data_IF_147207960985
#
_entry.id   IF_147207960985
#
_cell.length_a   1.000
_cell.length_b   1.000
_cell.length_c   1.000
_cell.angle_alpha   90.00
_cell.angle_beta   90.00
_cell.angle_gamma   90.00
#
_symmetry.space_group_name_H-M   'P 1'
#
loop_
_entity.id
_entity.type
_entity.pdbx_description
1 polymer ?
#
# COMPACT_ATOMS: atom_id res chain seq x y z
N UNK A 1 -17.78 -11.89 14.59
CA UNK A 1 -18.08 -11.56 16.09
C UNK A 1 -17.10 -10.45 16.11
N UNK A 2 -18.00 -8.93 16.74
CA UNK A 2 -17.27 -8.03 16.67
C UNK A 2 -15.65 -8.53 18.32
N UNK A 3 -15.10 -7.67 18.17
CA UNK A 3 -14.00 -8.06 19.32
C UNK A 3 -14.51 -7.27 20.87
N UNK A 4 -14.94 -8.16 21.78
CA UNK A 4 -14.86 -7.19 23.27
C UNK A 4 -14.37 -6.07 22.84
N UNK A 5 -14.85 -5.23 23.55
CA UNK A 5 -13.93 -3.42 24.09
C UNK A 5 -13.09 -4.03 25.00
N UNK A 6 -12.25 -3.75 25.10
CA UNK A 6 -11.06 -3.52 26.27
C UNK A 6 -10.98 -2.11 26.63
N UNK A 7 -11.96 -1.95 27.87
CA UNK A 7 -12.05 -0.54 28.11
C UNK A 7 -10.48 -0.05 28.64
N UNK A 8 -9.19 -0.46 29.30
CA UNK A 8 -7.85 -0.12 29.10
C UNK A 8 -7.38 0.86 27.64
N UNK A 9 -8.40 0.23 26.54
CA UNK A 9 -8.03 0.99 25.49
C UNK A 9 -8.87 2.09 24.72
N UNK A 10 -9.63 2.19 25.48
CA UNK A 10 -10.99 3.20 25.19
C UNK A 10 -10.40 4.49 25.34
N UNK A 11 -9.28 4.97 25.80
CA UNK A 11 -8.76 6.51 25.69
C UNK A 11 -7.94 6.71 24.95
N UNK A 12 -7.25 5.61 24.32
CA UNK A 12 -6.43 6.06 22.95
C UNK A 12 -6.88 5.58 22.24
N UNK A 13 -8.45 4.69 21.92
CA UNK A 13 -9.52 5.06 20.80
C UNK A 13 -9.86 6.46 20.59
N UNK A 14 -10.56 6.93 21.66
CA UNK A 14 -10.87 8.01 21.35
C UNK A 14 -10.53 8.97 20.76
N UNK A 15 -8.65 9.33 21.45
CA UNK A 15 -7.74 10.49 20.54
C UNK A 15 -7.81 9.67 19.74
N UNK A 16 -7.40 8.70 19.05
CA UNK A 16 -6.92 8.57 17.80
C UNK A 16 -8.16 8.14 16.91
N UNK A 17 -9.46 8.67 16.91
CA UNK A 17 -11.04 8.39 16.63
C UNK A 17 -10.96 10.36 16.60
N UNK A 18 -10.38 11.39 17.41
CA UNK A 18 -10.24 12.60 17.15
C UNK A 18 -9.33 13.06 15.93
N UNK A 19 -7.85 12.10 16.67
CA UNK A 19 -6.99 12.56 15.46
C UNK A 19 -7.73 12.30 13.72
N UNK A 20 -7.96 10.87 13.61
CA UNK A 20 -8.54 10.79 12.20
C UNK A 20 -9.63 11.91 11.69
N UNK A 21 -10.42 11.80 12.79
CA UNK A 21 -11.37 13.64 12.31
C UNK A 21 -10.95 14.68 11.72
N UNK A 22 -9.93 14.68 13.00
CA UNK A 22 -9.09 16.58 12.64
C UNK A 22 -8.14 16.13 11.54
N UNK A 23 -7.51 14.96 10.89
CA UNK A 23 -7.21 14.81 9.64
C UNK A 23 -8.09 15.24 8.51
N UNK A 24 -9.16 13.93 8.45
CA UNK A 24 -10.30 13.92 7.74
C UNK A 24 -10.93 15.70 6.95
N UNK A 25 -11.51 16.83 8.19
CA UNK A 25 -11.20 17.94 8.50
C UNK A 25 -10.44 19.23 7.44
N UNK A 26 -8.81 18.65 7.69
CA UNK A 26 -8.15 19.87 6.88
C UNK A 26 -7.95 18.88 5.59
N UNK A 27 -8.73 17.45 5.43
CA UNK A 27 -8.33 16.73 4.18
C UNK A 27 -6.63 16.45 3.99
N UNK A 28 -6.07 15.79 4.99
CA UNK A 28 -4.78 15.50 5.56
C UNK A 28 -4.77 13.74 5.26
N UNK A 29 -4.04 13.20 4.17
CA UNK A 29 -4.08 11.84 4.14
C UNK A 29 -3.41 11.22 5.50
N UNK A 30 -3.73 9.62 6.22
CA UNK A 30 -3.19 8.88 7.03
C UNK A 30 -2.01 8.65 6.65
N UNK A 31 -0.85 8.23 7.15
CA UNK A 31 -0.11 7.39 6.70
C UNK A 31 -0.41 6.33 6.13
N UNK A 32 -1.45 5.41 6.70
CA UNK A 32 -1.98 3.73 5.44
C UNK A 32 -2.45 4.35 4.01
N UNK A 33 -2.84 5.68 4.67
CA UNK A 33 -3.41 5.89 2.87
C UNK A 33 -2.14 6.31 2.14
N UNK A 34 -0.99 7.20 2.79
CA UNK A 34 -0.11 7.32 1.80
C UNK A 34 0.61 5.72 1.06
N UNK A 35 1.06 4.74 2.58
CA UNK A 35 1.61 3.81 2.30
C UNK A 35 0.42 2.75 0.84
N UNK A 36 -0.54 2.75 1.14
CA UNK A 36 -1.33 2.17 0.17
C UNK A 36 -1.26 2.96 -1.06
N UNK A 37 -1.37 4.09 -1.54
CA UNK A 37 -0.94 4.97 -2.45
C UNK A 37 0.04 4.60 -3.32
N UNK A 38 1.03 4.75 -2.67
CA UNK A 38 2.84 4.53 -2.35
C UNK A 38 2.72 2.65 -3.25
N UNK A 39 2.21 1.56 -2.88
CA UNK A 39 2.09 0.33 -3.17
C UNK A 39 1.31 0.12 -3.97
N UNK A 40 0.26 0.58 -4.35
CA UNK A 40 -0.31 0.68 -5.80
C UNK A 40 0.18 1.61 -6.86
N UNK A 41 0.50 3.08 -6.42
CA UNK A 41 1.77 3.05 -8.15
C UNK A 41 2.88 2.21 -8.63
N UNK A 42 3.43 1.42 -7.36
CA UNK A 42 4.46 0.70 -7.89
C UNK A 42 3.58 -0.67 -8.34
N UNK A 43 2.45 -0.89 -8.07
CA UNK A 43 2.06 -2.19 -8.78
C UNK A 43 1.22 -1.66 -10.04
N UNK A 44 1.18 -0.59 -10.01
CA UNK A 44 1.23 0.09 -11.67
C UNK A 44 2.23 -0.11 -12.66
N UNK A 45 3.50 0.69 -11.41
CA UNK A 45 4.56 0.46 -12.81
C UNK A 45 5.10 -1.06 -13.08
N UNK A 46 5.16 -1.43 -12.31
CA UNK A 46 5.66 -2.73 -12.04
C UNK A 46 4.65 -3.81 -13.54
N UNK A 47 3.08 -3.56 -13.62
CA UNK A 47 2.20 -4.17 -14.51
C UNK A 47 2.71 -3.50 -15.71
N UNK A 48 3.42 -2.04 -16.03
CA UNK A 48 3.33 -1.76 -17.04
C UNK A 48 4.93 -2.29 -17.52
N UNK A 49 5.87 -2.19 -16.94
CA UNK A 49 7.40 -3.06 -17.22
C UNK A 49 7.03 -4.17 -17.51
N UNK A 50 6.11 -5.52 -17.31
CA UNK A 50 5.82 -6.62 -17.34
C UNK A 50 5.50 -6.64 -18.58
N UNK A 51 4.53 -5.50 -18.78
CA UNK A 51 3.22 -5.52 -20.30
C UNK A 51 4.23 -5.80 -21.81
N UNK A 52 5.27 -4.67 -21.13
CA UNK A 52 6.26 -4.52 -22.55
C UNK A 52 7.39 -5.93 -22.39
N UNK A 53 7.32 -6.74 -21.66
CA UNK A 53 8.11 -8.19 -21.63
C UNK A 53 9.47 -7.67 -20.79
N UNK A 54 9.69 -6.37 -20.53
CA UNK A 54 10.68 -5.98 -19.74
C UNK A 54 10.95 -6.41 -18.30
N UNK A 55 12.50 -6.85 -18.30
CA UNK A 55 12.71 -6.83 -16.62
C UNK A 55 13.61 -5.76 -15.78
N UNK A 56 13.17 -4.88 -14.64
CA UNK A 56 13.71 -4.26 -14.32
C UNK A 56 14.48 -4.75 -13.09
N UNK A 57 15.70 -4.35 -13.24
CA UNK A 57 16.72 -5.05 -11.90
C UNK A 57 16.27 -4.18 -10.70
N UNK A 58 16.35 -3.26 -10.91
CA UNK A 58 15.54 -1.87 -9.52
C UNK A 58 14.68 -2.13 -8.89
N UNK A 59 13.48 -2.82 -9.86
CA UNK A 59 11.90 -2.94 -9.25
C UNK A 59 11.98 -4.28 -8.65
N UNK A 60 12.62 -5.15 -9.03
CA UNK A 60 13.30 -6.83 -8.49
C UNK A 60 14.11 -6.44 -6.99
N UNK A 61 15.27 -5.80 -7.26
CA UNK A 61 15.75 -5.57 -5.67
C UNK A 61 14.95 -4.93 -4.49
N UNK A 62 14.08 -4.10 -5.64
CA UNK A 62 12.65 -3.24 -3.97
C UNK A 62 11.91 -4.00 -3.34
N UNK A 63 11.70 -4.95 -4.81
CA UNK A 63 10.37 -6.70 -3.88
C UNK A 63 11.69 -7.51 -3.13
N UNK A 64 12.73 -7.71 -3.65
CA UNK A 64 13.40 -8.85 -2.65
C UNK A 64 13.78 -7.65 -1.14
N UNK A 65 13.81 -6.48 -1.05
CA UNK A 65 14.32 -5.99 -0.17
C UNK A 65 12.66 -6.00 0.59
N UNK A 66 11.67 -5.44 0.33
CA UNK A 66 10.34 -5.44 0.88
C UNK A 66 10.54 -6.14 1.87
N UNK A 67 10.63 -7.54 1.29
CA UNK A 67 10.50 -9.38 1.10
C UNK A 67 11.22 -9.18 2.73
N UNK A 68 12.71 -9.09 2.68
CA UNK A 68 13.87 -8.78 3.85
C UNK A 68 13.54 -7.79 5.23
N UNK A 69 12.42 -7.06 4.89
CA UNK A 69 12.32 -6.10 5.51
C UNK A 69 11.11 -6.39 6.65
N UNK A 70 10.30 -7.20 5.48
CA UNK A 70 9.46 -7.91 6.74
C UNK A 70 9.54 -9.23 7.22
N UNK A 71 10.63 -10.20 6.89
CA UNK A 71 11.39 -10.76 7.57
C UNK A 71 12.10 -10.50 9.25
N UNK A 72 12.40 -9.31 8.86
CA UNK A 72 13.66 -8.52 9.54
C UNK A 72 12.47 -8.04 10.66
N UNK A 73 10.93 -7.14 10.50
CA UNK A 73 10.22 -7.40 11.58
C UNK A 73 9.21 -8.72 12.47
N UNK A 74 10.35 -10.02 11.64
CA UNK A 74 9.38 -11.07 12.22
C UNK A 74 8.38 -11.74 11.86
N UNK A 75 8.13 -11.08 10.80
CA UNK A 75 6.74 -11.65 9.92
C UNK A 75 7.48 -13.24 9.29
N UNK A 76 6.56 -14.96 8.91
CA UNK A 76 6.50 -15.32 8.77
C UNK A 76 7.05 -15.42 7.19
N UNK A 77 8.10 -16.27 6.89
CA UNK A 77 8.85 -15.44 5.13
C UNK A 77 7.46 -16.05 4.32
N UNK A 78 6.64 -17.08 3.88
CA UNK A 78 5.82 -17.24 3.30
C UNK A 78 4.46 -16.15 3.65
N UNK A 79 4.01 -15.98 4.96
CA UNK A 79 3.07 -15.10 4.68
C UNK A 79 3.24 -13.83 4.33
N UNK A 80 4.69 -13.41 4.44
CA UNK A 80 5.37 -12.16 4.14
C UNK A 80 5.40 -12.15 2.84
N UNK A 81 5.97 -12.96 1.89
CA UNK A 81 5.86 -13.17 0.68
C UNK A 81 4.16 -13.06 -0.32
N UNK A 82 3.33 -13.85 0.13
CA UNK A 82 1.61 -13.92 0.29
C UNK A 82 1.28 -12.71 0.28
N UNK A 83 1.32 -11.45 1.40
CA UNK A 83 0.63 -10.63 1.22
C UNK A 83 1.67 -9.14 0.51
N UNK A 84 3.12 -9.30 -0.06
CA UNK A 84 3.89 -8.68 -0.60
C UNK A 84 2.94 -8.98 -2.22
N UNK A 85 3.21 -9.97 -2.51
CA UNK A 85 2.89 -10.10 -3.92
C UNK A 85 1.45 -9.84 -3.82
N UNK A 86 0.21 -10.28 -2.89
CA UNK A 86 -1.54 -10.06 -3.32
C UNK A 86 -0.95 -8.51 -3.27
N UNK A 87 -0.34 -7.74 -2.15
CA UNK A 87 -0.41 -6.22 -3.07
C UNK A 87 0.32 -5.65 -4.57
N UNK A 88 1.27 -6.44 -4.84
CA UNK A 88 2.15 -5.99 -6.20
C UNK A 88 1.30 -6.65 -7.39
N UNK A 89 0.85 -7.83 -7.06
CA UNK A 89 0.72 -8.63 -8.59
C UNK A 89 -0.88 -9.00 -8.79
N UNK A 90 -1.64 -8.88 -7.40
CA UNK A 90 -2.90 -9.76 -7.65
C UNK A 90 -3.90 -8.56 -7.40
N UNK A 91 -3.77 -7.16 -7.35
CA UNK A 91 -4.53 -5.85 -7.25
C UNK A 91 -5.57 -6.11 -8.20
N UNK A 92 -7.25 -6.47 -7.37
CA UNK A 92 -8.13 -6.05 -8.66
C UNK A 92 -8.74 -4.91 -9.26
N UNK A 93 -8.22 -4.11 -8.24
CA UNK A 93 -8.19 -2.34 -8.53
C UNK A 93 -7.16 -2.17 -9.62
N UNK A 94 -6.52 -3.20 -9.97
CA UNK A 94 -5.28 -2.56 -10.83
C UNK A 94 -5.61 -1.47 -12.55
N UNK A 95 -6.40 -2.22 -12.83
CA UNK A 95 -6.89 -1.37 -14.32
C UNK A 95 -7.20 -0.56 -14.37
N UNK A 96 -8.63 0.57 -12.82
CA UNK A 96 -8.83 1.40 -12.57
C UNK A 96 -7.90 2.65 -12.19
N UNK A 97 -6.56 1.76 -11.48
CA UNK A 97 -5.80 3.01 -11.18
C UNK A 97 -4.72 2.64 -11.99
N UNK A 98 -4.03 2.21 -13.07
CA UNK A 98 -3.25 2.59 -14.40
C UNK A 98 -3.86 3.32 -15.04
N UNK A 99 -5.28 3.87 -15.34
CA UNK A 99 -6.30 4.79 -15.46
C UNK A 99 -6.23 6.21 -15.42
N UNK A 100 -6.08 6.23 -13.82
CA UNK A 100 -5.90 7.05 -12.85
C UNK A 100 -4.61 7.68 -12.79
N UNK A 101 -3.96 7.08 -13.23
CA UNK A 101 -2.04 7.50 -13.38
C UNK A 101 -1.74 7.82 -15.01
N UNK A 102 -2.66 7.52 -15.52
CA UNK A 102 -1.84 7.57 -17.29
C UNK A 102 -2.70 9.33 -17.29
N UNK A 103 -3.41 9.53 -16.78
CA UNK A 103 -4.35 10.99 -17.16
C UNK A 103 -3.66 12.48 -16.68
N UNK A 104 -2.18 11.69 -15.75
CA UNK A 104 -1.65 12.94 -15.22
C UNK A 104 -0.45 12.89 -16.28
N UNK A 105 0.04 12.09 -16.94
CA UNK A 105 1.07 12.24 -17.79
C UNK A 105 0.68 13.18 -19.19
N UNK A 106 -0.64 12.95 -19.50
CA UNK A 106 -1.22 13.68 -20.77
C UNK A 106 -1.36 15.24 -20.47
N UNK A 107 -1.50 15.73 -18.88
CA UNK A 107 -1.87 16.90 -18.41
C UNK A 107 -0.94 17.82 -18.20
N UNK A 108 0.17 17.56 -19.04
CA UNK A 108 1.33 18.39 -18.69
C UNK A 108 2.60 18.55 -20.11
N UNK A 109 1.27 18.42 -20.61
CA UNK A 109 2.02 18.75 -22.61
C UNK A 109 1.88 20.14 -22.81
#
# INVERSE_FOLDING_TARGET
MPRPRNPRKESRRATQERYRKRLREIRRPEAPRVDGAVAAAFAVALARVRRMGERSAAIEAIIADAKELLIAAGYAPNEAVKKLMMRLLYRDDLAPLDAATRNRIGASS
#
